data_IF_880764004243
#
_entry.id   IF_880764004243
#
_cell.length_a   1.000
_cell.length_b   1.000
_cell.length_c   1.000
_cell.angle_alpha   90.00
_cell.angle_beta   90.00
_cell.angle_gamma   90.00
#
_symmetry.space_group_name_H-M   'P 1'
#
loop_
_entity.id
_entity.type
_entity.pdbx_description
1 polymer ?
#
# COMPACT_ATOMS: atom_id res chain seq x y z
N UNK A 1 21.91 -39.65 0.64
CA UNK A 1 22.10 -39.37 1.65
C UNK A 1 21.12 -38.09 2.55
N UNK A 2 21.15 -37.32 1.41
CA UNK A 2 20.63 -35.51 1.24
C UNK A 2 19.06 -35.46 1.28
N UNK A 3 18.38 -36.37 0.81
CA UNK A 3 16.56 -35.94 1.07
C UNK A 3 15.92 -36.50 2.43
N UNK A 4 16.63 -37.00 3.37
CA UNK A 4 16.71 -37.41 4.91
C UNK A 4 16.78 -36.69 5.67
N UNK A 5 17.75 -35.70 4.98
CA UNK A 5 18.54 -34.50 6.10
C UNK A 5 17.99 -32.93 5.63
N UNK A 6 17.27 -33.00 4.49
CA UNK A 6 16.55 -32.05 3.79
C UNK A 6 15.19 -31.86 4.22
N UNK A 7 14.73 -32.75 4.81
CA UNK A 7 13.23 -33.15 4.91
C UNK A 7 13.37 -33.16 6.74
N UNK A 8 14.46 -33.33 7.36
CA UNK A 8 14.50 -33.01 8.77
C UNK A 8 14.78 -31.12 8.89
N UNK A 9 15.53 -30.92 8.24
CA UNK A 9 15.71 -29.10 8.56
C UNK A 9 14.29 -28.33 8.12
N UNK A 10 13.46 -29.18 7.04
CA UNK A 10 12.42 -28.55 6.52
C UNK A 10 11.40 -28.38 7.66
N UNK A 11 11.09 -29.48 8.46
CA UNK A 11 10.67 -29.62 9.47
C UNK A 11 10.86 -28.79 10.84
N UNK A 12 12.44 -28.88 11.12
CA UNK A 12 13.01 -28.17 11.94
C UNK A 12 12.23 -26.83 11.78
N UNK A 13 12.47 -26.01 10.69
CA UNK A 13 12.74 -25.03 10.08
C UNK A 13 10.92 -24.46 10.29
N UNK A 14 9.68 -25.51 9.47
CA UNK A 14 8.32 -24.93 9.78
C UNK A 14 8.22 -25.21 11.67
N UNK A 15 8.49 -25.78 12.23
CA UNK A 15 8.40 -25.80 14.26
C UNK A 15 8.65 -24.67 14.75
N UNK A 16 9.84 -24.14 14.15
CA UNK A 16 10.09 -22.42 14.48
C UNK A 16 8.95 -21.59 14.39
N UNK A 17 8.46 -21.59 13.35
CA UNK A 17 7.62 -20.51 13.07
C UNK A 17 5.97 -21.02 14.26
N UNK A 18 5.93 -22.14 14.32
CA UNK A 18 4.29 -22.82 14.78
C UNK A 18 4.36 -22.17 16.26
N UNK A 19 5.25 -21.36 17.08
CA UNK A 19 5.09 -21.11 18.33
C UNK A 19 4.77 -19.24 18.12
N UNK A 20 5.69 -18.45 16.96
CA UNK A 20 5.11 -17.03 16.58
C UNK A 20 3.69 -16.98 16.33
N UNK A 21 3.24 -17.88 15.23
CA UNK A 21 1.56 -18.27 14.77
C UNK A 21 0.88 -18.49 15.79
N UNK A 22 1.22 -19.52 16.81
CA UNK A 22 -0.03 -19.83 18.05
C UNK A 22 -0.05 -18.12 19.03
N UNK A 23 1.05 -17.55 19.13
CA UNK A 23 0.99 -16.28 19.64
C UNK A 23 0.00 -14.99 18.79
N UNK A 24 0.23 -15.14 17.44
CA UNK A 24 -0.21 -14.19 16.73
C UNK A 24 -2.01 -14.20 17.15
N UNK A 25 -2.23 -15.75 16.68
CA UNK A 25 -3.60 -16.05 16.73
C UNK A 25 -4.12 -15.87 18.38
N UNK A 26 -3.63 -16.33 19.64
CA UNK A 26 -3.98 -15.78 21.03
C UNK A 26 -4.13 -14.02 21.04
N UNK A 27 -3.36 -13.65 20.04
CA UNK A 27 -3.61 -12.02 20.24
C UNK A 27 -4.60 -11.98 19.29
N UNK A 28 -4.50 -12.08 18.34
CA UNK A 28 -5.89 -11.90 17.40
C UNK A 28 -7.20 -12.22 18.13
N UNK A 29 -7.36 -13.36 18.71
CA UNK A 29 -8.76 -14.10 19.36
C UNK A 29 -8.73 -13.19 20.83
N UNK A 30 -8.08 -12.51 21.76
CA UNK A 30 -8.06 -11.68 22.55
C UNK A 30 -8.86 -10.22 22.18
N UNK A 31 -8.42 -9.90 20.93
CA UNK A 31 -8.50 -8.75 20.42
C UNK A 31 -9.72 -8.73 20.02
N UNK A 32 -10.42 -10.27 18.96
CA UNK A 32 -11.70 -10.37 18.66
C UNK A 32 -12.80 -10.40 20.00
N UNK A 33 -12.36 -10.85 20.87
CA UNK A 33 -13.36 -11.34 22.49
C UNK A 33 -13.48 -9.57 22.81
N UNK A 34 -12.59 -8.76 22.79
CA UNK A 34 -12.09 -7.57 23.20
C UNK A 34 -13.28 -6.59 22.45
N UNK A 35 -13.27 -6.56 21.09
CA UNK A 35 -14.24 -6.04 20.22
C UNK A 35 -16.15 -6.46 20.38
N UNK A 36 -16.24 -7.79 20.42
CA UNK A 36 -17.20 -8.47 21.06
C UNK A 36 -18.02 -7.36 22.49
N UNK A 37 -17.14 -6.86 23.56
CA UNK A 37 -17.10 -6.57 25.02
C UNK A 37 -17.43 -5.26 24.82
N UNK A 38 -16.69 -4.47 23.39
CA UNK A 38 -16.25 -3.02 23.03
C UNK A 38 -17.82 -2.40 22.70
N UNK A 39 -18.32 -1.51 23.56
CA UNK A 39 -19.77 -0.66 22.96
C UNK A 39 -19.66 0.18 21.67
N UNK A 40 -18.67 -0.49 20.47
CA UNK A 40 -18.71 0.25 19.42
C UNK A 40 -20.11 0.52 18.97
N UNK A 41 -20.41 1.56 18.54
CA UNK A 41 -21.58 1.28 17.79
C UNK A 41 -21.89 0.46 16.56
N UNK A 42 -22.97 -0.46 16.81
CA UNK A 42 -23.66 -0.64 15.31
C UNK A 42 -23.71 0.12 14.23
N UNK A 43 -22.50 -0.14 13.51
CA UNK A 43 -23.23 0.65 11.71
C UNK A 43 -24.48 -0.14 11.01
N UNK A 44 -25.71 0.58 11.55
CA UNK A 44 -26.59 0.14 10.88
C UNK A 44 -26.40 0.64 9.04
N UNK A 45 -26.33 -0.61 8.89
CA UNK A 45 -26.68 -0.69 6.58
C UNK A 45 -27.51 0.86 6.82
N UNK A 46 -28.74 0.71 7.24
CA UNK A 46 -30.06 1.39 7.09
C UNK A 46 -29.49 3.32 7.47
N UNK A 47 -28.61 3.94 8.13
CA UNK A 47 -28.31 5.40 8.11
C UNK A 47 -27.33 6.01 7.70
N UNK A 48 -27.13 5.63 6.40
CA UNK A 48 -26.31 6.31 5.65
C UNK A 48 -27.12 6.83 4.38
N UNK A 49 -28.48 7.30 4.75
CA UNK A 49 -29.02 7.65 3.41
C UNK A 49 -29.48 8.70 3.58
N UNK A 50 -30.07 9.55 5.06
CA UNK A 50 -30.48 10.85 5.32
C UNK A 50 -29.54 11.71 5.44
N UNK A 51 -28.49 11.59 5.16
CA UNK A 51 -27.64 12.90 4.68
C UNK A 51 -27.11 13.71 3.96
N UNK A 52 -26.99 13.15 2.92
CA UNK A 52 -27.02 13.75 1.85
C UNK A 52 -27.64 13.51 0.76
N UNK A 53 -28.64 13.99 0.35
CA UNK A 53 -29.34 14.12 -0.73
C UNK A 53 -28.79 15.17 -2.09
N UNK A 54 -27.49 13.80 -2.66
CA UNK A 54 -26.94 14.69 -3.73
C UNK A 54 -26.92 13.99 -4.76
N UNK A 55 -27.30 15.28 -5.85
CA UNK A 55 -27.08 15.26 -7.55
C UNK A 55 -26.83 13.88 -7.88
N UNK A 56 -26.67 12.83 -7.20
CA UNK A 56 -26.03 11.51 -8.17
C UNK A 56 -26.92 10.72 -7.84
N UNK A 57 -28.86 10.66 -7.61
CA UNK A 57 -29.71 9.91 -7.62
C UNK A 57 -29.53 9.17 -9.56
N UNK A 58 -29.31 9.80 -10.40
CA UNK A 58 -29.38 9.47 -11.57
C UNK A 58 -28.43 8.33 -11.99
N UNK A 59 -27.68 8.08 -10.94
CA UNK A 59 -26.25 7.21 -11.39
C UNK A 59 -26.87 5.64 -11.01
N UNK A 60 -26.79 4.78 -12.09
CA UNK A 60 -27.31 3.12 -11.97
C UNK A 60 -25.83 2.54 -11.51
N UNK A 61 -24.88 3.02 -11.90
CA UNK A 61 -23.64 1.85 -11.33
C UNK A 61 -22.70 2.52 -10.93
N UNK A 62 -22.08 1.30 -10.40
CA UNK A 62 -20.83 2.40 -9.55
C UNK A 62 -19.62 2.51 -10.68
N UNK A 63 -19.62 1.90 -12.06
CA UNK A 63 -18.70 2.27 -12.57
C UNK A 63 -19.02 3.71 -13.42
N UNK A 64 -20.00 4.67 -12.87
CA UNK A 64 -19.86 5.55 -13.93
C UNK A 64 -19.60 6.78 -12.75
N UNK A 65 -18.72 6.18 -11.85
CA UNK A 65 -17.69 7.42 -11.42
C UNK A 65 -16.48 7.09 -11.61
N UNK A 66 -15.97 7.68 -12.23
CA UNK A 66 -14.57 7.70 -12.87
C UNK A 66 -13.30 8.17 -11.88
N UNK A 67 -13.58 8.43 -10.72
CA UNK A 67 -12.55 8.77 -10.12
C UNK A 67 -12.11 7.62 -9.14
N UNK A 68 -13.19 7.20 -9.01
CA UNK A 68 -13.69 5.77 -7.95
C UNK A 68 -12.20 4.13 -8.84
N UNK A 69 -12.46 4.39 -10.47
CA UNK A 69 -12.08 3.72 -11.19
C UNK A 69 -10.28 4.15 -11.42
N UNK A 70 -9.90 5.22 -11.47
CA UNK A 70 -8.66 5.97 -11.16
C UNK A 70 -8.35 5.25 -10.08
N UNK A 71 -8.97 5.51 -8.69
CA UNK A 71 -8.77 5.33 -7.34
C UNK A 71 -8.74 3.90 -7.07
N UNK A 72 -9.19 2.88 -7.71
CA UNK A 72 -9.00 1.46 -7.61
C UNK A 72 -7.58 1.21 -8.46
N UNK A 73 -7.51 2.02 -9.72
CA UNK A 73 -5.84 1.49 -10.02
C UNK A 73 -4.52 2.25 -9.08
N UNK A 74 -5.14 3.59 -8.73
CA UNK A 74 -4.06 3.90 -7.94
C UNK A 74 -3.78 2.99 -6.67
N UNK A 75 -4.63 2.33 -5.98
CA UNK A 75 -4.74 1.50 -4.70
C UNK A 75 -3.84 0.11 -5.31
N UNK A 76 -4.27 -0.35 -6.44
CA UNK A 76 -3.51 -1.64 -6.96
C UNK A 76 -1.83 -1.54 -6.97
N UNK A 77 -1.69 -0.11 -7.97
CA UNK A 77 0.16 0.30 -7.75
C UNK A 77 0.32 0.75 -7.44
N UNK A 78 -0.21 1.15 -5.79
CA UNK A 78 0.38 1.47 -4.29
C UNK A 78 0.73 0.61 -3.70
N UNK A 79 -0.08 -0.98 -3.64
CA UNK A 79 -0.08 -2.16 -2.85
C UNK A 79 1.46 -2.40 -3.38
N UNK A 80 1.17 -2.57 -4.89
CA UNK A 80 2.02 -3.29 -5.67
C UNK A 80 3.78 -2.42 -5.30
N UNK A 81 3.70 -1.13 -5.23
CA UNK A 81 5.26 -1.46 -4.86
C UNK A 81 5.83 -1.14 -3.43
N UNK A 82 4.41 -0.67 -2.09
CA UNK A 82 5.05 -0.83 -1.09
C UNK A 82 5.24 -2.60 -0.71
N UNK A 83 4.78 -3.29 -1.26
CA UNK A 83 5.08 -4.85 -1.33
C UNK A 83 6.22 -5.28 -1.85
N UNK A 84 6.42 -4.70 -3.03
CA UNK A 84 7.80 -4.78 -3.65
C UNK A 84 8.83 -3.67 -2.93
N UNK A 85 8.98 -2.78 -2.32
CA UNK A 85 9.95 -2.13 -1.37
C UNK A 85 9.93 -3.39 -0.08
N UNK A 86 9.48 -3.65 0.28
CA UNK A 86 8.91 -4.47 1.70
C UNK A 86 10.10 -6.09 1.56
N UNK A 87 9.40 -6.23 0.78
CA UNK A 87 9.74 -7.87 0.39
C UNK A 87 10.78 -8.67 -0.69
N UNK A 88 10.73 -7.49 -1.70
CA UNK A 88 11.84 -8.18 -2.63
C UNK A 88 13.49 -6.98 -2.19
N UNK A 89 13.12 -5.91 -1.06
CA UNK A 89 14.45 -5.73 -0.90
C UNK A 89 15.68 -6.65 0.15
N UNK A 90 15.30 -7.69 0.65
CA UNK A 90 15.69 -8.62 0.62
C UNK A 90 16.82 -9.58 -0.68
N UNK A 91 16.05 -10.20 -1.43
CA UNK A 91 15.90 -10.82 -2.40
C UNK A 91 17.21 -9.55 -3.33
N UNK A 92 17.38 -7.99 -3.40
CA UNK A 92 18.02 -6.99 -3.90
C UNK A 92 18.97 -7.39 -3.10
N UNK A 93 19.63 -7.45 -1.96
CA UNK A 93 20.61 -7.04 -0.70
C UNK A 93 21.49 -8.49 -0.99
N UNK A 94 20.93 -9.65 -0.91
CA UNK A 94 21.46 -10.45 -1.78
C UNK A 94 21.95 -10.47 -2.88
N UNK A 95 21.94 -10.21 -4.23
CA UNK A 95 22.21 -9.56 -5.33
C UNK A 95 23.43 -8.81 -5.29
N UNK A 96 23.23 -7.95 -4.67
CA UNK A 96 24.32 -6.97 -4.29
C UNK A 96 25.81 -7.64 -2.86
N UNK A 97 25.83 -9.39 -3.01
CA UNK A 97 26.71 -9.74 -2.18
C UNK A 97 26.53 -9.23 -0.67
N UNK A 98 25.85 -9.27 -0.28
CA UNK A 98 25.48 -8.51 1.20
C UNK A 98 24.72 -9.74 2.05
N UNK A 99 25.32 -10.89 3.12
CA UNK A 99 24.83 -12.14 3.81
C UNK A 99 23.78 -12.02 3.92
N UNK A 100 22.68 -13.20 4.15
CA UNK A 100 21.40 -12.77 4.80
C UNK A 100 21.05 -12.55 6.04
N UNK A 101 22.11 -12.71 6.90
CA UNK A 101 21.70 -12.43 7.96
C UNK A 101 21.95 -11.04 8.27
N UNK A 102 22.33 -10.48 7.32
CA UNK A 102 22.31 -8.82 7.13
C UNK A 102 20.94 -8.40 6.58
N UNK A 103 20.88 -9.00 5.02
CA UNK A 103 19.80 -8.70 4.54
C UNK A 103 18.59 -8.67 5.23
N UNK A 104 18.14 -9.62 5.94
CA UNK A 104 16.77 -9.58 6.63
C UNK A 104 16.15 -8.59 7.09
N UNK A 105 16.95 -7.36 7.88
CA UNK A 105 17.10 -6.73 8.76
C UNK A 105 16.62 -5.21 7.84
N UNK A 106 17.00 -5.25 6.30
CA UNK A 106 16.51 -4.31 5.31
C UNK A 106 14.85 -4.16 5.44
N UNK A 107 14.15 -5.39 5.74
CA UNK A 107 12.95 -5.06 5.16
C UNK A 107 12.14 -3.88 7.13
N UNK A 108 12.76 -4.13 7.96
CA UNK A 108 12.70 -4.12 9.16
C UNK A 108 12.65 -2.36 8.99
N UNK A 109 13.85 -2.26 8.23
CA UNK A 109 14.49 -0.13 8.30
C UNK A 109 13.37 0.00 7.48
N UNK A 110 12.89 -0.61 5.80
CA UNK A 110 11.52 0.02 5.30
C UNK A 110 10.25 0.09 6.20
N UNK A 111 10.27 -0.73 7.32
CA UNK A 111 8.68 -0.94 8.08
C UNK A 111 9.15 -0.05 9.24
N UNK A 112 10.14 0.30 9.65
CA UNK A 112 10.48 1.46 10.28
C UNK A 112 10.02 2.98 10.28
N UNK A 113 10.84 3.46 8.74
CA UNK A 113 10.55 4.39 7.82
C UNK A 113 8.78 4.61 7.65
N UNK A 114 8.33 3.85 7.21
CA UNK A 114 6.36 3.52 7.16
C UNK A 114 6.06 3.91 8.47
N UNK A 115 6.37 3.63 9.59
CA UNK A 115 6.18 4.01 11.02
C UNK A 115 6.54 4.92 11.24
N UNK A 116 7.28 5.81 11.03
CA UNK A 116 7.90 7.22 11.04
C UNK A 116 6.99 7.94 10.18
N UNK A 117 6.59 7.40 9.08
CA UNK A 117 5.45 8.14 8.23
C UNK A 117 4.12 7.91 8.76
N UNK A 118 3.70 7.19 9.10
CA UNK A 118 2.49 7.00 9.82
C UNK A 118 2.41 8.52 11.10
N UNK A 119 3.35 8.20 12.03
CA UNK A 119 3.59 9.23 13.53
C UNK A 119 3.78 10.83 12.79
N UNK A 120 3.96 11.11 11.85
CA UNK A 120 4.20 12.23 10.89
C UNK A 120 2.97 12.60 10.18
N UNK A 121 2.09 11.72 9.62
CA UNK A 121 0.61 11.74 9.52
C UNK A 121 -0.29 11.68 10.39
N UNK A 122 -0.58 11.50 11.33
CA UNK A 122 -1.43 11.41 12.54
C UNK A 122 -1.37 12.77 12.98
N UNK A 123 0.05 13.31 13.06
CA UNK A 123 0.32 14.71 13.48
C UNK A 123 -0.25 15.93 12.42
N UNK A 124 -0.25 15.37 11.20
CA UNK A 124 -0.01 16.43 10.43
C UNK A 124 -1.75 16.24 9.86
N UNK A 125 -2.36 15.66 9.61
CA UNK A 125 -3.63 14.79 8.67
C UNK A 125 -4.70 15.16 9.45
N UNK A 126 -5.65 15.68 9.43
CA UNK A 126 -6.14 16.76 8.37
C UNK A 126 -5.83 18.31 8.93
N UNK A 127 -5.17 18.42 10.32
CA UNK A 127 -4.60 19.62 10.72
C UNK A 127 -3.97 20.63 9.89
N UNK A 128 -3.37 20.43 9.22
CA UNK A 128 -1.99 20.90 8.62
C UNK A 128 -1.90 20.59 6.69
N UNK A 129 -2.43 19.54 6.68
CA UNK A 129 -2.26 19.02 5.27
C UNK A 129 -3.57 18.15 4.81
N UNK A 130 -4.40 18.94 3.49
CA UNK A 130 -5.05 17.71 3.35
C UNK A 130 -4.76 16.40 2.84
N UNK A 131 -5.61 15.11 2.68
CA UNK A 131 -5.55 13.54 2.31
C UNK A 131 -4.98 13.88 0.79
N UNK A 132 -5.46 14.76 0.23
CA UNK A 132 -4.59 14.84 -1.51
C UNK A 132 -3.10 15.39 -1.12
N UNK A 133 -3.24 16.49 -0.55
CA UNK A 133 -1.89 17.14 -0.89
C UNK A 133 -0.52 16.14 -0.21
N UNK A 134 -1.08 15.34 1.20
CA UNK A 134 -0.16 14.35 1.58
C UNK A 134 -0.05 13.52 0.43
N UNK A 135 -1.06 12.58 0.08
CA UNK A 135 -0.92 11.41 -1.43
C UNK A 135 0.62 12.48 -2.16
N UNK A 136 0.17 13.42 -2.71
CA UNK A 136 0.87 14.21 -3.85
C UNK A 136 2.61 14.30 -2.93
N UNK A 137 2.45 14.76 -1.76
CA UNK A 137 3.83 14.36 -1.30
C UNK A 137 4.74 13.48 -1.15
N UNK A 138 3.96 12.56 -0.74
CA UNK A 138 4.53 11.07 -0.69
C UNK A 138 4.67 10.52 -2.06
N UNK A 139 3.68 10.86 -3.07
CA UNK A 139 4.23 10.41 -4.47
C UNK A 139 5.30 10.68 -5.64
N UNK A 140 5.22 12.29 -4.80
CA UNK A 140 6.80 12.56 -5.68
C UNK A 140 8.20 11.73 -4.66
N UNK A 141 8.32 12.25 -3.05
CA UNK A 141 9.16 11.30 -2.59
C UNK A 141 9.29 9.73 -3.01
N UNK A 142 8.26 9.06 -3.04
CA UNK A 142 8.24 7.85 -3.82
C UNK A 142 9.00 7.80 -5.41
N UNK A 143 8.66 8.80 -6.38
CA UNK A 143 9.39 8.99 -8.20
C UNK A 143 10.93 9.47 -7.16
N UNK A 144 11.45 10.51 -6.26
CA UNK A 144 12.44 10.60 -5.93
C UNK A 144 13.55 9.24 -5.74
N UNK A 145 13.10 8.55 -4.88
CA UNK A 145 13.31 7.66 -4.10
C UNK A 145 13.64 6.45 -5.09
N UNK A 146 12.52 6.18 -5.88
CA UNK A 146 12.83 4.83 -7.03
C UNK A 146 13.82 4.84 -7.84
N UNK A 147 13.93 6.30 -8.27
CA UNK A 147 14.53 6.97 -9.46
C UNK A 147 16.71 6.87 -8.29
N UNK A 148 16.60 7.23 -7.11
CA UNK A 148 17.69 7.30 -6.83
C UNK A 148 18.31 5.64 -6.33
N UNK A 149 17.37 4.67 -6.02
CA UNK A 149 17.64 3.53 -5.64
C UNK A 149 17.91 2.90 -7.10
N UNK A 150 17.97 3.11 -7.93
CA UNK A 150 18.36 2.66 -9.46
C UNK A 150 19.71 3.71 -9.95
N UNK A 151 19.74 4.72 -9.44
CA UNK A 151 20.90 5.12 -10.17
C UNK A 151 22.07 5.54 -9.02
N UNK A 152 21.74 4.59 -7.75
CA UNK A 152 23.04 4.63 -6.89
C UNK A 152 23.24 3.06 -6.61
N UNK A 153 24.42 2.57 -6.01
CA UNK A 153 24.96 1.13 -5.96
C UNK A 153 24.80 0.95 -4.46
N UNK A 154 25.07 -0.38 -4.09
CA UNK A 154 25.48 -0.98 -2.89
C UNK A 154 24.37 -0.39 -1.40
N UNK A 155 24.67 -0.35 0.03
CA UNK A 155 23.67 -0.05 0.44
C UNK A 155 23.40 1.39 0.64
N UNK A 156 23.36 2.31 -0.22
CA UNK A 156 22.86 3.62 -0.73
C UNK A 156 21.84 3.24 -1.54
N UNK A 157 21.78 2.51 -2.12
CA UNK A 157 20.81 2.10 -3.39
C UNK A 157 19.87 1.30 -2.58
N UNK A 158 19.79 -0.02 -1.59
CA UNK A 158 19.31 -0.53 -0.09
C UNK A 158 18.41 0.49 0.74
N UNK A 159 19.47 1.49 0.94
CA UNK A 159 18.70 2.65 1.79
C UNK A 159 17.65 3.78 1.21
N UNK A 160 17.58 3.62 -0.10
CA UNK A 160 16.72 4.24 -0.95
C UNK A 160 15.24 3.61 -0.92
N UNK A 161 15.45 2.54 -1.42
CA UNK A 161 14.19 1.23 -1.08
C UNK A 161 13.62 1.25 0.30
N UNK A 162 14.53 1.42 1.07
CA UNK A 162 13.99 1.64 3.02
C UNK A 162 13.11 2.60 3.07
N UNK A 163 13.48 3.99 2.51
CA UNK A 163 13.36 5.24 2.25
C UNK A 163 11.55 5.05 1.68
N UNK A 164 11.55 4.00 0.57
CA UNK A 164 10.05 3.98 0.30
C UNK A 164 8.97 3.62 1.50
N UNK A 165 9.61 2.98 2.23
CA UNK A 165 8.39 3.06 3.23
C UNK A 165 7.68 4.36 3.89
N UNK A 166 8.64 5.60 4.25
CA UNK A 166 8.05 6.51 4.59
C UNK A 166 6.61 7.20 3.28
N UNK A 167 7.64 6.95 2.10
CA UNK A 167 6.70 7.45 1.15
C UNK A 167 5.08 7.01 1.07
N UNK A 168 5.52 5.65 1.35
CA UNK A 168 4.02 4.45 0.75
C UNK A 168 3.38 4.72 2.11
N UNK A 169 3.55 5.24 3.21
CA UNK A 169 3.21 5.14 4.62
C UNK A 169 1.41 6.15 4.60
N UNK A 170 0.89 6.96 3.84
CA UNK A 170 0.08 7.57 3.98
C UNK A 170 -0.69 7.48 2.60
N UNK A 171 -0.28 6.71 1.81
CA UNK A 171 -0.90 6.17 0.53
C UNK A 171 -2.28 5.28 0.33
N UNK A 172 -2.31 4.58 1.56
CA UNK A 172 -3.38 4.06 1.55
C UNK A 172 -4.75 5.07 2.20
N UNK A 173 -4.30 5.25 3.69
CA UNK A 173 -5.12 6.07 4.41
C UNK A 173 -5.43 7.26 3.68
N UNK A 174 -5.11 8.27 2.55
CA UNK A 174 -5.16 8.89 1.64
C UNK A 174 -6.12 8.46 -0.05
N UNK A 175 -5.36 7.71 -0.36
CA UNK A 175 -6.43 7.00 -1.83
C UNK A 175 -7.75 6.65 -1.12
N UNK A 176 -7.90 5.71 0.24
CA UNK A 176 -9.15 4.91 0.28
C UNK A 176 -10.43 6.13 0.14
N UNK A 177 -10.68 6.98 0.91
CA UNK A 177 -11.46 8.31 1.34
C UNK A 177 -11.70 9.05 0.02
N UNK A 178 -10.20 9.59 -0.35
CA UNK A 178 -10.22 10.10 -2.26
C UNK A 178 -11.20 9.26 -3.23
N UNK A 179 -11.12 7.74 -3.00
CA UNK A 179 -11.64 7.42 -3.72
C UNK A 179 -13.02 6.57 -3.70
N UNK A 180 -13.67 7.02 -2.35
CA UNK A 180 -15.16 6.53 -2.09
C UNK A 180 -15.98 8.07 -1.79
N UNK A 181 -15.15 8.86 -1.72
CA UNK A 181 -15.58 10.33 -1.98
C UNK A 181 -16.85 10.82 -2.85
N UNK A 182 -18.32 10.84 -2.31
CA UNK A 182 -19.33 10.88 -3.41
C UNK A 182 -20.08 9.83 -3.58
N UNK A 183 -20.10 8.70 -3.51
CA UNK A 183 -20.37 7.48 -3.93
C UNK A 183 -21.78 7.27 -3.51
N UNK A 184 -22.45 7.96 -2.08
CA UNK A 184 -23.36 7.42 -1.46
C UNK A 184 -24.25 6.10 -1.86
N UNK A 185 -25.00 5.64 -1.82
CA UNK A 185 -25.61 4.24 -2.01
C UNK A 185 -24.11 3.22 -2.36
N UNK A 186 -23.54 3.50 -3.40
CA UNK A 186 -22.51 2.88 -4.38
C UNK A 186 -21.09 2.50 -3.07
N UNK A 187 -21.04 3.22 -1.75
CA UNK A 187 -19.59 3.19 -0.94
C UNK A 187 -19.40 1.72 -0.85
N UNK A 188 -20.39 0.90 -0.23
CA UNK A 188 -20.16 -0.43 -0.04
C UNK A 188 -19.44 -1.37 -1.64
N UNK A 189 -19.94 -0.91 -2.51
CA UNK A 189 -19.37 -1.72 -3.89
C UNK A 189 -18.27 -1.04 -4.40
N UNK A 190 -17.88 -0.38 -3.94
CA UNK A 190 -16.78 0.79 -4.12
C UNK A 190 -15.39 0.22 -3.37
N UNK A 191 -16.11 0.47 -2.22
CA UNK A 191 -15.19 -0.59 -1.41
C UNK A 191 -14.41 -1.42 -1.46
N UNK A 192 -15.53 -2.45 -2.07
CA UNK A 192 -15.17 -4.15 -1.95
C UNK A 192 -14.33 -3.78 -3.31
N UNK A 193 -14.55 -2.67 -4.79
CA UNK A 193 -13.65 -2.61 -5.24
C UNK A 193 -12.11 -1.92 -4.77
N UNK A 194 -12.28 -1.33 -3.93
CA UNK A 194 -10.42 -0.91 -3.71
C UNK A 194 -10.36 -1.91 -3.17
N UNK A 195 -10.51 -2.73 -2.01
CA UNK A 195 -10.18 -4.06 -1.01
C UNK A 195 -9.62 -5.03 -2.22
N UNK A 196 -10.45 -5.32 -3.47
CA UNK A 196 -9.75 -6.13 -4.63
C UNK A 196 -8.81 -5.81 -5.34
N UNK A 197 -8.41 -4.58 -5.41
CA UNK A 197 -6.90 -3.84 -5.54
C UNK A 197 -5.85 -4.04 -4.92
N UNK A 198 -6.12 -5.19 -3.50
CA UNK A 198 -4.82 -5.57 -2.82
C UNK A 198 -3.85 -6.57 -3.68
N UNK A 199 -4.95 -7.20 -4.94
CA UNK A 199 -3.98 -7.87 -5.74
C UNK A 199 -2.87 -7.43 -6.49
N UNK A 200 -3.11 -6.28 -5.97
CA UNK A 200 -1.14 -5.88 -6.75
C UNK A 200 -0.11 -6.09 -6.17
N UNK A 201 -0.42 -5.98 -4.84
CA UNK A 201 0.74 -6.59 -4.09
C UNK A 201 1.05 -7.98 -3.84
N UNK A 202 0.55 -8.77 -4.98
CA UNK A 202 0.73 -10.24 -5.61
C UNK A 202 1.35 -10.07 -6.95
N UNK A 203 0.66 -9.52 -8.00
CA UNK A 203 1.34 -8.83 -9.64
C UNK A 203 2.23 -8.08 -9.54
N UNK A 204 2.67 -7.22 -8.90
CA UNK A 204 3.79 -6.26 -9.32
C UNK A 204 4.94 -7.17 -9.39
N UNK A 205 5.07 -7.82 -7.84
CA UNK A 205 6.60 -8.11 -7.60
C UNK A 205 6.36 -9.56 -8.47
N UNK A 206 5.71 -10.42 -9.28
CA UNK A 206 5.92 -11.28 -10.24
C UNK A 206 6.13 -10.63 -11.68
N UNK A 207 5.50 -9.19 -11.72
CA UNK A 207 6.27 -8.41 -13.08
C UNK A 207 7.55 -7.88 -12.57
N UNK A 208 8.10 -7.30 -11.53
CA UNK A 208 9.33 -6.87 -11.17
C UNK A 208 10.60 -8.29 -11.18
N UNK A 209 10.38 -9.05 -10.83
CA UNK A 209 10.78 -10.82 -10.93
C UNK A 209 11.42 -10.76 -12.55
N UNK A 210 10.17 -10.82 -13.29
CA UNK A 210 10.21 -11.36 -14.81
C UNK A 210 11.53 -10.08 -15.65
N UNK A 211 11.03 -8.81 -15.21
CA UNK A 211 12.26 -7.55 -15.61
C UNK A 211 13.12 -7.81 -15.12
N UNK A 212 13.62 -8.13 -13.57
CA UNK A 212 14.53 -8.82 -13.62
C UNK A 212 15.19 -9.29 -14.34
N UNK A 213 14.61 -10.45 -14.20
CA UNK A 213 15.29 -11.62 -14.88
C UNK A 213 15.47 -11.37 -16.55
N UNK A 214 14.78 -11.22 -17.21
CA UNK A 214 15.29 -10.18 -18.69
C UNK A 214 16.05 -9.47 -18.92
N UNK A 215 16.03 -8.34 -18.27
CA UNK A 215 17.53 -7.51 -17.83
C UNK A 215 18.78 -7.93 -17.07
N UNK A 216 18.27 -8.70 -16.58
CA UNK A 216 19.83 -9.34 -15.64
C UNK A 216 20.28 -8.56 -14.69
N UNK A 217 19.45 -7.78 -14.21
CA UNK A 217 19.79 -6.88 -12.91
C UNK A 217 18.46 -6.34 -12.02
N UNK A 218 18.28 -6.92 -10.82
CA UNK A 218 17.22 -6.44 -9.75
C UNK A 218 17.54 -5.18 -9.64
N UNK A 219 18.55 -4.45 -9.36
CA UNK A 219 18.37 -2.92 -9.32
C UNK A 219 17.60 -2.42 -10.67
N UNK A 220 18.28 -2.71 -11.76
CA UNK A 220 17.49 -1.99 -12.58
C UNK A 220 16.21 -2.08 -12.99
N UNK A 221 15.64 -3.65 -12.38
CA UNK A 221 14.07 -3.33 -12.25
C UNK A 221 12.94 -3.12 -11.66
N UNK A 222 13.84 -2.10 -10.44
CA UNK A 222 13.39 -1.43 -9.46
C UNK A 222 12.40 0.05 -10.17
N UNK A 223 12.97 0.28 -11.74
CA UNK A 223 12.89 1.41 -12.40
C UNK A 223 11.06 1.59 -12.54
N UNK A 224 10.31 0.26 -12.56
CA UNK A 224 8.95 -0.25 -13.14
C UNK A 224 8.34 0.58 -11.59
N UNK A 225 8.51 1.27 -10.63
CA UNK A 225 7.96 1.47 -9.55
C UNK A 225 8.25 2.93 -9.56
N UNK A 226 8.59 3.68 -10.65
CA UNK A 226 8.77 5.23 -10.86
C UNK A 226 7.63 5.34 -11.72
N UNK A 227 6.71 4.70 -12.71
CA UNK A 227 6.08 5.12 -13.37
C UNK A 227 4.27 4.59 -12.85
N UNK A 228 4.45 3.76 -11.72
CA UNK A 228 3.44 3.63 -10.84
C UNK A 228 3.42 4.96 -9.94
N UNK A 229 4.66 5.25 -8.94
CA UNK A 229 4.16 6.92 -8.07
C UNK A 229 3.99 8.09 -8.96
N UNK A 230 3.94 7.78 -10.52
CA UNK A 230 3.69 9.28 -11.52
C UNK A 230 2.21 8.74 -11.47
N UNK A 231 1.62 7.57 -11.45
CA UNK A 231 0.40 7.50 -11.69
C UNK A 231 -0.39 8.17 -10.69
N UNK A 232 0.04 7.33 -9.09
CA UNK A 232 -0.55 8.03 -7.68
C UNK A 232 -0.07 9.54 -7.54
N UNK A 233 0.51 10.29 -8.32
CA UNK A 233 0.97 11.86 -8.37
C UNK A 233 -0.09 12.53 -9.31
N UNK A 234 -0.37 11.63 -10.17
CA UNK A 234 -1.56 12.24 -11.34
C UNK A 234 -2.93 11.69 -10.67
N UNK A 235 -2.99 11.10 -9.93
CA UNK A 235 -4.53 10.40 -8.89
C UNK A 235 -4.59 11.78 -7.95
N UNK A 236 -3.48 12.18 -7.28
CA UNK A 236 -3.55 12.94 -6.29
C UNK A 236 -3.78 14.28 -6.78
N UNK A 237 -3.24 14.77 -7.35
CA UNK A 237 -3.91 16.16 -8.12
C UNK A 237 -4.93 16.22 -8.86
N UNK A 238 -5.15 15.34 -9.58
CA UNK A 238 -6.30 15.30 -11.00
C UNK A 238 -7.14 14.31 -10.86
N UNK A 239 -7.03 12.72 -10.95
CA UNK A 239 -7.75 11.77 -11.05
C UNK A 239 -8.87 12.07 -9.50
N UNK A 240 -8.48 12.32 -8.58
CA UNK A 240 -9.38 11.93 -7.76
C UNK A 240 -10.80 13.05 -7.61
N UNK A 241 -10.33 14.16 -8.16
CA UNK A 241 -12.17 15.09 -8.74
C UNK A 241 -12.47 14.66 -9.99
N UNK A 242 -12.14 13.51 -10.99
CA UNK A 242 -12.57 13.54 -12.20
C UNK A 242 -13.88 12.74 -12.10
N UNK A 243 -15.05 13.70 -12.70
CA UNK A 243 -16.12 13.29 -12.54
C UNK A 243 -17.17 13.58 -11.11
N UNK A 244 -16.46 14.29 -10.47
CA UNK A 244 -17.19 15.14 -9.52
C UNK A 244 -17.42 16.30 -10.14
N UNK A 245 -19.05 16.61 -9.65
CA UNK A 245 -19.40 18.37 -9.96
C UNK A 245 -18.84 19.31 -9.37
N UNK A 246 -17.52 19.99 -9.81
CA UNK A 246 -17.23 21.01 -9.40
C UNK A 246 -18.37 21.47 -8.51
N UNK A 247 -18.13 21.85 -7.21
CA UNK A 247 -18.91 22.73 -6.48
C UNK A 247 -18.49 23.96 -6.50
N UNK A 248 -18.17 24.70 -7.79
CA UNK A 248 -17.66 26.53 -7.64
C UNK A 248 -18.35 26.86 -7.20
N UNK A 249 -18.15 27.20 -5.96
CA UNK A 249 -18.20 29.05 -5.84
C UNK A 249 -19.50 29.41 -6.02
N UNK A 250 -20.16 29.30 -4.88
CA UNK A 250 -21.36 30.94 -4.28
C UNK A 250 -20.95 30.64 -3.02
N UNK A 251 -19.84 31.78 -2.92
CA UNK A 251 -19.43 32.35 -1.69
C UNK A 251 -18.87 33.72 -1.97
#
# INVERSE_FOLDING_TARGET
MDDITEAATLDELAARVIVPYIVIAIVLAVFAVGILFSSLPDINDEGSSEGEASSNDEKTSVFQFPHLLLGVLALFLYVGVEVMAGDTIISYGKSLGIELSTARFFTQGTLACMLLGYIVGISTIPKYISQANALKYCSILGVAFSILAVVTNGYVSVAFIALLGLANSLMWPAIFPLAIEGLGKFTKTGSALLVMAISGGAIMPLIYGLISDSIGSTRIAYIIMAPCYLYIFYYAVIGHNVGKKSIAQHK
#
